data_IF_468915159693
#
_entry.id   IF_468915159693
#
_cell.length_a   1.000
_cell.length_b   1.000
_cell.length_c   1.000
_cell.angle_alpha   90.00
_cell.angle_beta   90.00
_cell.angle_gamma   90.00
#
_symmetry.space_group_name_H-M   'P 1'
#
loop_
_entity.id
_entity.type
_entity.pdbx_description
1 polymer ?
#
# COMPACT_ATOMS: atom_id res chain seq x y z
N UNK A 1 12.52 25.54 -16.58
CA UNK A 1 12.42 24.25 -15.80
C UNK A 1 10.56 24.16 -15.91
N UNK A 2 10.07 23.10 -16.37
CA UNK A 2 8.63 22.46 -16.62
C UNK A 2 8.02 22.73 -15.32
N UNK A 3 6.84 23.46 -15.31
CA UNK A 3 5.91 23.88 -14.36
C UNK A 3 5.59 22.34 -13.69
N UNK A 4 5.41 22.79 -12.37
CA UNK A 4 4.70 21.76 -11.70
C UNK A 4 3.06 21.54 -12.07
N UNK A 5 2.98 20.16 -12.83
CA UNK A 5 1.58 20.27 -13.28
C UNK A 5 1.13 18.87 -11.94
N UNK A 6 0.42 19.59 -11.28
CA UNK A 6 -0.05 19.03 -10.09
C UNK A 6 -0.87 17.47 -10.49
N UNK A 7 -1.34 17.86 -12.13
CA UNK A 7 -2.26 16.75 -12.24
C UNK A 7 -1.22 15.46 -12.16
N UNK A 8 0.06 15.80 -13.08
CA UNK A 8 0.68 14.74 -13.70
C UNK A 8 1.23 14.00 -12.18
N UNK A 9 2.02 14.60 -11.50
CA UNK A 9 2.31 14.55 -10.10
C UNK A 9 1.64 13.11 -9.54
N UNK A 10 -0.08 13.58 -9.30
CA UNK A 10 -1.01 12.56 -9.02
C UNK A 10 -0.74 11.08 -9.80
N UNK A 11 -0.88 11.81 -10.87
CA UNK A 11 -1.10 10.25 -11.75
C UNK A 11 -0.14 9.61 -11.53
N UNK A 12 1.62 10.16 -11.16
CA UNK A 12 2.95 9.07 -10.97
C UNK A 12 2.79 8.77 -9.61
N UNK A 13 1.59 9.23 -8.61
CA UNK A 13 1.63 9.03 -7.14
C UNK A 13 0.66 7.46 -7.11
N UNK A 14 -0.54 7.85 -7.93
CA UNK A 14 -1.61 7.01 -7.94
C UNK A 14 -1.23 5.78 -9.33
N UNK A 15 0.27 5.49 -10.26
CA UNK A 15 0.86 4.54 -10.67
C UNK A 15 1.81 3.54 -9.54
N UNK A 16 2.64 4.68 -8.55
CA UNK A 16 3.04 4.09 -7.94
C UNK A 16 2.34 3.30 -6.53
N UNK A 17 1.93 3.98 -6.25
CA UNK A 17 0.46 2.79 -5.29
C UNK A 17 -0.22 1.71 -6.16
N UNK A 18 -0.30 1.75 -7.69
CA UNK A 18 -0.77 0.48 -7.99
C UNK A 18 0.34 -0.58 -7.70
N UNK A 19 1.67 -0.20 -8.56
CA UNK A 19 2.50 -0.74 -8.42
C UNK A 19 3.17 -1.16 -7.01
N UNK A 20 3.26 -0.86 -5.91
CA UNK A 20 3.33 -1.07 -4.66
C UNK A 20 2.20 -2.28 -3.96
N UNK A 21 0.49 -1.76 -4.22
CA UNK A 21 -0.10 -3.05 -4.09
C UNK A 21 -0.22 -4.03 -4.47
N UNK A 22 0.11 -3.84 -6.25
CA UNK A 22 0.63 -5.47 -6.91
C UNK A 22 1.35 -5.81 -6.50
N UNK A 23 3.05 -5.28 -6.31
CA UNK A 23 3.91 -6.08 -5.55
C UNK A 23 3.71 -7.16 -4.03
N UNK A 24 2.34 -6.09 -3.07
CA UNK A 24 2.65 -6.46 -2.01
C UNK A 24 1.27 -7.94 -2.02
N UNK A 25 0.74 -7.64 -2.97
CA UNK A 25 -0.13 -8.69 -3.09
C UNK A 25 0.62 -10.40 -3.63
N UNK A 26 1.42 -10.17 -4.43
CA UNK A 26 2.49 -11.34 -4.80
C UNK A 26 3.19 -11.75 -3.39
N UNK A 27 3.88 -11.03 -2.68
CA UNK A 27 4.54 -10.69 -1.59
C UNK A 27 3.61 -11.94 0.01
N UNK A 28 2.36 -11.10 -0.13
CA UNK A 28 1.14 -11.58 0.85
C UNK A 28 1.20 -13.69 0.60
N UNK A 29 1.30 -13.63 -0.44
CA UNK A 29 0.83 -15.56 -0.64
C UNK A 29 2.06 -16.31 -0.16
N UNK A 30 2.89 -15.89 0.44
CA UNK A 30 4.56 -16.47 0.79
C UNK A 30 5.09 -15.97 2.28
N UNK A 31 3.49 -14.33 2.59
CA UNK A 31 4.51 -13.90 3.74
C UNK A 31 3.97 -14.38 5.30
N UNK A 32 4.98 -14.21 5.52
CA UNK A 32 5.08 -14.61 7.34
C UNK A 32 4.22 -13.38 8.18
N UNK A 33 3.71 -13.99 9.60
CA UNK A 33 3.24 -12.95 9.98
C UNK A 33 3.97 -11.75 10.25
N UNK A 34 5.30 -11.66 10.62
CA UNK A 34 5.39 -10.76 10.90
C UNK A 34 5.80 -9.32 9.47
N UNK A 35 5.95 -10.45 8.42
CA UNK A 35 5.63 -9.43 7.40
C UNK A 35 4.39 -9.02 6.69
N UNK A 36 3.14 -9.51 7.32
CA UNK A 36 1.89 -8.84 6.82
C UNK A 36 2.04 -7.38 7.95
N UNK A 37 2.54 -7.48 9.14
CA UNK A 37 2.71 -6.68 9.83
C UNK A 37 3.06 -4.89 9.35
N UNK A 38 4.23 -5.73 8.99
CA UNK A 38 5.40 -4.84 8.01
C UNK A 38 4.66 -3.89 6.99
N UNK A 39 4.22 -4.98 6.10
CA UNK A 39 3.20 -4.44 5.22
C UNK A 39 1.88 -3.69 5.31
N UNK A 40 1.23 -3.83 6.70
CA UNK A 40 0.38 -3.27 6.67
C UNK A 40 0.72 -1.41 7.27
N UNK A 41 2.01 -1.87 8.05
CA UNK A 41 2.43 -0.32 8.83
C UNK A 41 3.14 0.70 7.16
N UNK A 42 3.58 -0.05 6.17
CA UNK A 42 3.28 0.45 5.28
C UNK A 42 2.87 1.03 4.01
N UNK A 43 1.29 -0.30 3.82
CA UNK A 43 0.35 0.81 3.66
C UNK A 43 -0.57 1.91 4.45
N UNK A 44 0.05 1.86 5.21
CA UNK A 44 -0.88 3.39 6.32
C UNK A 44 -0.09 4.42 6.01
N UNK A 45 1.63 4.56 5.81
CA UNK A 45 2.18 5.28 5.48
C UNK A 45 2.12 6.34 4.26
N UNK A 46 1.72 4.85 3.05
CA UNK A 46 2.02 5.24 1.50
C UNK A 46 0.26 5.87 1.20
N UNK A 47 -0.87 5.73 1.80
CA UNK A 47 -2.18 5.92 1.39
C UNK A 47 -2.43 6.31 2.95
N UNK A 48 -3.27 7.05 2.80
CA UNK A 48 -3.97 7.86 3.77
C UNK A 48 -5.91 7.13 3.24
N UNK A 49 -6.49 6.89 4.60
CA UNK A 49 -7.54 5.91 4.38
C UNK A 49 -7.33 4.78 3.71
N UNK A 50 -6.33 3.76 3.86
CA UNK A 50 -5.64 2.25 3.79
C UNK A 50 -6.74 1.20 4.96
N UNK A 51 -7.34 1.62 5.61
CA UNK A 51 -8.07 0.71 6.27
C UNK A 51 -8.68 -0.54 6.14
N UNK A 52 -9.64 0.11 4.99
CA UNK A 52 -10.23 -0.82 3.65
C UNK A 52 -9.49 -1.84 2.58
N UNK A 53 -8.60 -1.31 2.57
CA UNK A 53 -7.44 -2.17 1.71
C UNK A 53 -6.78 -3.11 2.66
N UNK A 54 -6.25 -2.61 3.69
CA UNK A 54 -5.85 -3.45 4.93
C UNK A 54 -6.50 -5.01 4.82
N UNK A 55 -7.79 -4.32 5.47
CA UNK A 55 -9.19 -5.45 5.88
C UNK A 55 -8.82 -6.09 4.50
N UNK A 56 -9.21 -5.63 3.35
CA UNK A 56 -9.55 -6.56 2.09
C UNK A 56 -8.47 -7.65 1.87
N UNK A 57 -7.36 -7.32 1.80
CA UNK A 57 -6.04 -7.62 2.20
C UNK A 57 -5.57 -8.92 3.04
N UNK A 58 -6.62 -8.86 4.16
CA UNK A 58 -6.58 -9.93 5.13
C UNK A 58 -5.07 -9.52 5.92
N UNK A 59 -4.79 -8.29 6.44
CA UNK A 59 -3.24 -7.54 6.90
C UNK A 59 -3.87 -7.25 7.97
N UNK A 60 -5.47 -7.29 8.75
CA UNK A 60 -5.75 -7.12 10.22
C UNK A 60 -4.88 -7.98 10.89
N UNK A 61 -4.10 -6.92 11.33
CA UNK A 61 -3.65 -7.27 12.99
C UNK A 61 -4.85 -7.70 14.12
N UNK A 62 -5.33 -9.38 14.15
CA UNK A 62 -6.23 -9.77 14.82
C UNK A 62 -5.06 -10.20 16.08
N UNK A 63 -4.83 -9.00 16.48
CA UNK A 63 -4.51 -8.81 18.02
C UNK A 63 -5.36 -9.77 19.17
N UNK A 64 -4.76 -10.81 19.17
CA UNK A 64 -5.49 -11.69 20.33
C UNK A 64 -5.56 -10.87 21.56
#
# INVERSE_FOLDING_TARGET
>A
MGGISNRMKEVKRRRHRRQKLTKFQSKLKKATTSEKLAMAEKLRKLTPGCDLLIERMGLVDRKR
#
